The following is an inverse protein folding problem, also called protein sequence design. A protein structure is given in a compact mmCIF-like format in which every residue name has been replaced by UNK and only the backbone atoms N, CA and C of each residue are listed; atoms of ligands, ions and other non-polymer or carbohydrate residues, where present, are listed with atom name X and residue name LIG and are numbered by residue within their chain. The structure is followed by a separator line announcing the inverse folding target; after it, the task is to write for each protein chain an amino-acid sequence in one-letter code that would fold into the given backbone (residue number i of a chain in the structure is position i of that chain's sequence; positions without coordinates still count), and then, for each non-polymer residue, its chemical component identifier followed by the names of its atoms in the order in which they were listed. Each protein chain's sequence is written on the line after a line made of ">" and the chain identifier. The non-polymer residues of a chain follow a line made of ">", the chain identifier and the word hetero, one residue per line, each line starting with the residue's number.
data_IF_139463819837
#
_entry.id   IF_139463819837
#
_cell.length_a   1.000
_cell.length_b   1.000
_cell.length_c   1.000
_cell.angle_alpha   90.00
_cell.angle_beta   90.00
_cell.angle_gamma   90.00
#
_symmetry.space_group_name_H-M   'P 1'
#
loop_
_entity.id
_entity.type
_entity.pdbx_description
1 polymer ?
#
# COMPACT_ATOMS: atom_id res chain seq x y z
N UNK A 1 -1.46 13.15 2.11
CA UNK A 1 -0.16 13.43 2.09
C UNK A 1 0.69 13.19 3.13
N UNK A 2 0.44 13.14 4.17
CA UNK A 2 1.70 12.87 5.47
C UNK A 2 1.52 11.94 6.33
N UNK A 3 0.72 10.97 5.74
CA UNK A 3 0.67 9.29 6.56
C UNK A 3 1.71 9.00 6.01
N UNK A 4 1.57 8.63 3.90
CA UNK A 4 2.56 8.03 3.36
C UNK A 4 3.67 8.34 4.27
N UNK A 5 4.21 8.99 4.03
CA UNK A 5 5.65 9.77 4.78
C UNK A 5 5.83 9.56 6.03
N UNK A 6 4.45 9.56 6.74
CA UNK A 6 4.97 9.20 8.45
C UNK A 6 5.16 7.64 8.13
N UNK A 7 4.69 6.79 7.41
CA UNK A 7 4.50 4.97 7.55
C UNK A 7 5.62 4.99 6.72
N UNK A 8 6.32 5.52 5.36
CA UNK A 8 8.14 5.18 5.54
C UNK A 8 9.15 5.51 6.56
N UNK A 9 9.41 6.46 7.24
CA UNK A 9 9.32 6.94 8.30
C UNK A 9 9.08 5.59 9.70
N UNK A 10 8.43 5.54 10.07
CA UNK A 10 8.01 4.75 11.32
C UNK A 10 8.61 3.05 10.97
N UNK A 11 8.44 2.49 9.45
CA UNK A 11 8.27 1.27 9.30
C UNK A 11 9.42 1.11 8.47
N UNK A 12 10.38 1.85 8.34
CA UNK A 12 11.80 2.01 7.25
C UNK A 12 11.20 0.57 6.07
N UNK A 13 10.77 0.62 5.42
CA UNK A 13 10.25 -0.48 4.46
C UNK A 13 11.50 -0.51 3.22
N UNK A 14 11.86 -1.65 2.71
CA UNK A 14 12.66 -1.46 1.34
C UNK A 14 12.08 -1.34 0.70
N UNK A 15 12.81 -0.82 -0.70
CA UNK A 15 12.20 -0.37 -1.96
C UNK A 15 10.91 -1.77 -2.28
N UNK A 16 11.45 -3.08 -2.15
CA UNK A 16 10.41 -4.11 -2.27
C UNK A 16 9.62 -4.04 -1.56
N UNK A 17 9.84 -3.77 -0.40
CA UNK A 17 8.34 -3.89 0.25
C UNK A 17 7.40 -2.46 0.06
N UNK A 18 7.67 -1.49 -0.13
CA UNK A 18 7.19 -0.44 -0.42
C UNK A 18 6.64 -0.19 -2.18
N UNK A 19 7.19 -0.79 -2.89
CA UNK A 19 6.62 -1.15 -4.22
C UNK A 19 5.77 -2.15 -4.24
N UNK A 20 5.49 -3.12 -3.46
CA UNK A 20 4.69 -4.28 -3.44
C UNK A 20 3.43 -3.61 -2.60
N UNK A 21 3.50 -2.94 -1.30
CA UNK A 21 2.39 -2.29 -1.05
C UNK A 21 1.69 -1.52 -2.29
N UNK A 22 2.42 -0.41 -2.96
CA UNK A 22 1.92 0.29 -3.87
C UNK A 22 1.02 -0.74 -4.65
N UNK A 23 1.67 -1.70 -5.49
CA UNK A 23 0.80 -2.77 -6.34
C UNK A 23 -0.36 -3.38 -5.81
N UNK A 24 -0.47 -3.38 -4.62
CA UNK A 24 -1.39 -3.86 -4.09
C UNK A 24 -2.97 -2.70 -4.24
N UNK A 25 -2.09 -1.66 -3.88
CA UNK A 25 -3.15 -0.48 -3.54
C UNK A 25 -3.68 0.13 -4.96
N UNK A 26 -2.81 -0.12 -5.78
CA UNK A 26 -3.07 0.32 -7.07
C UNK A 26 -4.54 -0.46 -7.80
N UNK A 27 -4.50 -2.08 -7.32
CA UNK A 27 -5.13 -2.91 -7.90
C UNK A 27 -6.61 -2.57 -7.05
N UNK A 28 -6.30 -2.04 -5.41
CA UNK A 28 -7.20 -2.01 -4.86
C UNK A 28 -8.20 -0.81 -5.17
N UNK A 29 -7.77 0.51 -5.58
CA UNK A 29 -8.26 1.15 -6.53
C UNK A 29 -9.00 0.65 -7.98
N UNK A 30 -8.15 -0.03 -8.55
CA UNK A 30 -9.32 0.17 -10.01
C UNK A 30 -10.37 -1.27 -9.70
N UNK A 31 -10.17 -2.06 -8.55
CA UNK A 31 -11.18 -2.91 -7.96
C UNK A 31 -12.39 -1.60 -7.09
N UNK A 32 -12.25 -0.93 -6.44
CA UNK A 32 -13.22 0.08 -5.92
C UNK A 32 -13.69 0.78 -7.22
N UNK A 33 -12.70 1.19 -8.19
CA UNK A 33 -13.28 1.84 -9.88
C UNK A 33 -14.87 0.82 -10.05
N UNK A 34 -14.44 -0.05 -10.74
CA UNK A 34 -15.14 -1.08 -10.91
C UNK A 34 -16.10 -1.60 -10.42
N UNK A 35 -16.34 -1.60 -8.64
CA UNK A 35 -17.58 -1.45 -7.95
C UNK A 35 -18.01 -0.62 -7.96
N UNK A 36 -17.53 0.66 -7.97
CA UNK A 36 -18.59 2.39 -8.34
C UNK A 36 -19.19 2.24 -9.75
N UNK A 37 -18.51 1.79 -10.62
CA UNK A 37 -19.26 1.73 -12.06
C UNK A 37 -20.18 1.07 -12.25
N UNK A 38 -20.16 -0.65 -11.51
CA UNK A 38 -21.28 -1.38 -11.88
C UNK A 38 -22.59 -0.66 -10.70
N UNK A 39 -22.21 -0.21 -9.85
CA UNK A 39 -23.28 0.54 -9.16
C UNK A 39 -23.74 1.42 -10.37
N UNK A 40 -23.30 2.62 -10.93
CA UNK A 40 -24.26 3.32 -11.58
C UNK A 40 -24.15 2.76 -12.84
N UNK A 41 -23.94 1.52 -13.10
CA UNK A 41 -24.54 1.07 -14.43
C UNK A 41 -23.93 1.24 -15.52
N UNK A 42 -22.39 1.49 -15.47
CA UNK A 42 -21.94 2.31 -16.58
C UNK A 42 -20.62 0.98 -16.81
N UNK A 43 -21.26 -0.02 -17.78
CA UNK A 43 -21.01 -1.37 -18.15
C UNK A 43 -19.88 -1.16 -19.32
N UNK A 44 -19.05 0.04 -19.85
CA UNK A 44 -18.30 -0.15 -20.51
C UNK A 44 -16.71 0.48 -19.45
N UNK A 45 -17.32 1.52 -18.51
CA UNK A 45 -16.17 1.04 -17.55
C UNK A 45 -15.57 -0.05 -16.63
N UNK A 46 -17.29 -0.56 -16.65
CA UNK A 46 -16.57 -1.90 -15.75
C UNK A 46 -15.60 -2.84 -16.77
N UNK A 47 -15.89 -2.85 -18.03
CA UNK A 47 -14.72 -4.15 -19.38
C UNK A 47 -13.96 -3.41 -18.57
N UNK A 48 -13.53 -1.83 -18.93
CA UNK A 48 -12.22 -1.35 -19.55
C UNK A 48 -11.54 -1.20 -18.07
N UNK A 49 -12.22 -1.33 -16.40
CA UNK A 49 -11.21 -1.53 -15.41
C UNK A 49 -10.77 -2.98 -15.28
N UNK A 50 -11.67 -4.15 -16.07
CA UNK A 50 -11.22 -5.47 -15.79
C UNK A 50 -9.98 -5.80 -16.50
N UNK A 51 -9.80 -5.10 -18.23
CA UNK A 51 -8.98 -5.16 -18.77
C UNK A 51 -7.60 -4.29 -17.90
N UNK A 52 -7.99 -3.38 -17.24
CA UNK A 52 -6.89 -2.70 -16.29
C UNK A 52 -6.59 -3.69 -15.39
N UNK A 53 -7.17 -4.18 -14.59
CA UNK A 53 -7.14 -5.20 -13.42
C UNK A 53 -6.55 -6.14 -13.58
N UNK A 54 -6.44 -6.42 -15.04
CA UNK A 54 -6.12 -7.98 -15.52
C UNK A 54 -4.26 -7.59 -16.03
N UNK A 55 -3.87 -6.46 -16.78
CA UNK A 55 -2.60 -5.18 -16.79
C UNK A 55 -2.02 -5.33 -15.38
N UNK A 56 -2.65 -5.05 -14.41
CA UNK A 56 -2.27 -4.91 -13.19
C UNK A 56 -1.79 -5.77 -12.46
N UNK A 57 -2.44 -7.15 -12.28
CA UNK A 57 -1.77 -8.02 -11.77
C UNK A 57 -0.60 -8.61 -12.34
N UNK A 58 -0.89 -9.24 -14.04
CA UNK A 58 0.13 -9.23 -14.54
C UNK A 58 1.21 -8.72 -14.52
N UNK A 59 1.32 -7.07 -14.28
CA UNK A 59 2.82 -6.40 -13.91
C UNK A 59 3.08 -6.92 -12.35
N UNK A 60 2.12 -6.56 -11.76
CA UNK A 60 2.59 -7.73 -10.07
C UNK A 60 3.41 -9.00 -10.23
N UNK A 61 3.02 -9.54 -10.95
CA UNK A 61 3.40 -10.77 -11.22
C UNK A 61 4.89 -10.71 -11.96
N UNK A 62 4.61 -9.97 -12.85
CA UNK A 62 5.90 -9.75 -13.35
C UNK A 62 7.14 -9.01 -12.98
N UNK A 63 6.71 -8.78 -11.39
CA UNK A 63 7.90 -8.07 -10.79
C UNK A 63 8.63 -8.68 -9.62
N UNK A 64 7.06 -9.47 -8.94
CA UNK A 64 7.92 -10.54 -8.14
C UNK A 64 8.59 -11.66 -8.56
N UNK A 65 8.62 -11.94 -10.09
CA UNK A 65 9.03 -12.77 -10.81
C UNK A 65 10.36 -12.69 -11.27
N UNK A 66 10.54 -11.11 -11.54
CA UNK A 66 11.76 -10.69 -12.32
C UNK A 66 13.25 -10.02 -11.13
N UNK A 67 11.96 -10.39 -10.00
CA UNK A 67 13.01 -10.19 -8.89
C UNK A 67 14.01 -11.33 -8.30
N UNK A 68 13.71 -12.27 -9.15
CA UNK A 68 14.54 -13.33 -9.47
C UNK A 68 15.53 -13.17 -10.24
N UNK A 69 16.42 -13.21 -9.68
CA UNK A 69 18.08 -12.56 -11.19
C UNK A 69 18.49 -14.23 -11.57
N UNK A 70 17.55 -15.25 -11.28
CA UNK A 70 18.40 -16.78 -11.70
C UNK A 70 16.99 -17.54 -12.80
N UNK A 71 15.84 -17.09 -13.02
CA UNK A 71 15.28 -17.90 -13.67
C UNK A 71 15.13 -17.57 -15.52
N UNK A 72 16.39 -17.78 -15.71
CA UNK A 72 16.39 -17.90 -17.38
C UNK A 72 17.38 -19.31 -17.74
N UNK A 73 16.10 -20.22 -17.29
CA UNK A 73 15.97 -21.54 -18.44
C UNK A 73 14.26 -21.92 -17.86
N UNK A 74 13.75 -22.41 -18.86
CA UNK A 74 12.66 -22.88 -18.32
C UNK A 74 12.59 -24.31 -18.93
N UNK A 75 13.47 -25.39 -18.57
CA UNK A 75 13.63 -26.26 -18.64
C UNK A 75 14.56 -27.05 -17.07
N UNK A 76 14.75 -26.75 -16.34
CA UNK A 76 15.59 -27.02 -15.23
C UNK A 76 14.80 -27.36 -13.87
N UNK A 77 14.60 -28.70 -13.35
CA UNK A 77 14.24 -29.16 -12.26
C UNK A 77 13.72 -28.07 -11.15
N UNK A 78 12.75 -27.73 -10.70
CA UNK A 78 12.36 -27.48 -9.44
C UNK A 78 13.01 -28.49 -8.15
N UNK A 79 14.42 -27.72 -7.64
CA UNK A 79 14.72 -28.10 -6.80
C UNK A 79 16.00 -27.66 -6.55
N UNK A 80 16.69 -26.50 -6.62
CA UNK A 80 18.11 -25.81 -6.11
C UNK A 80 17.61 -24.94 -4.58
N UNK A 81 17.94 -24.83 -3.55
CA UNK A 81 17.29 -24.44 -2.43
C UNK A 81 17.86 -23.28 -2.44
N UNK A 82 18.06 -22.32 -2.91
CA UNK A 82 18.06 -20.61 -3.49
C UNK A 82 17.19 -20.35 -2.60
N UNK A 83 17.41 -19.38 -1.44
CA UNK A 83 16.18 -18.44 -0.89
C UNK A 83 15.46 -17.99 -2.08
N UNK A 84 14.01 -18.15 -2.07
CA UNK A 84 13.16 -17.57 -3.07
C UNK A 84 13.18 -16.18 -2.14
N UNK A 85 13.62 -14.84 -3.29
CA UNK A 85 13.54 -13.45 -2.63
C UNK A 85 12.32 -12.52 -2.15
N UNK A 86 11.13 -13.79 -2.29
CA UNK A 86 9.96 -13.46 -1.52
C UNK A 86 10.40 -13.64 -0.10
N UNK A 87 11.00 -14.41 0.42
CA UNK A 87 11.28 -14.98 1.97
C UNK A 87 12.07 -13.69 2.39
N UNK A 88 12.75 -12.72 2.11
CA UNK A 88 12.99 -11.55 3.15
C UNK A 88 12.33 -10.33 3.54
N UNK A 89 10.83 -10.56 2.86
CA UNK A 89 10.47 -9.44 2.86
C UNK A 89 9.27 -9.77 3.79
N UNK A 90 9.40 -8.32 4.79
CA UNK A 90 8.40 -8.23 5.94
C UNK A 90 6.81 -8.03 5.94
N UNK A 91 5.81 -9.60 5.31
CA UNK A 91 4.50 -9.63 5.21
C UNK A 91 3.91 -8.80 6.07
N UNK A 92 4.34 -8.60 7.38
CA UNK A 92 3.29 -7.63 8.20
C UNK A 92 3.44 -6.02 8.12
N UNK A 93 4.80 -5.90 7.53
CA UNK A 93 4.84 -4.56 7.09
C UNK A 93 4.45 -4.20 5.78
N UNK A 94 4.56 -4.66 5.06
CA UNK A 94 3.85 -4.81 3.75
C UNK A 94 2.40 -4.85 3.81
N UNK A 95 1.80 -5.50 4.98
CA UNK A 95 0.08 -5.27 5.33
C UNK A 95 -0.31 -3.70 6.36
N UNK A 96 0.66 -3.44 7.00
CA UNK A 96 0.46 -2.04 7.42
C UNK A 96 0.63 -1.24 5.95
N UNK A 97 1.50 -0.90 5.33
CA UNK A 97 1.69 -0.43 4.22
C UNK A 97 0.34 -0.21 3.24
N UNK A 98 -0.12 -1.46 2.95
CA UNK A 98 -1.37 -1.69 2.43
C UNK A 98 -2.43 -0.98 2.66
N UNK A 99 -2.70 -0.86 4.24
CA UNK A 99 -3.50 -0.14 5.38
C UNK A 99 -3.78 1.30 5.27
N UNK A 100 -2.18 1.45 5.23
CA UNK A 100 -1.84 3.27 4.59
C UNK A 100 -2.66 3.70 3.56
N UNK A 101 -2.07 3.18 2.27
CA UNK A 101 -2.12 3.55 0.74
C UNK A 101 -3.58 3.17 0.85
N UNK A 102 -4.30 2.11 1.14
CA UNK A 102 -5.54 2.08 0.83
C UNK A 102 -7.18 2.60 1.45
N UNK A 103 -6.05 3.34 2.12
CA UNK A 103 -7.04 3.76 3.38
C UNK A 103 -8.15 5.56 2.15
N UNK A 104 -7.76 5.49 1.25
CA UNK A 104 -8.93 6.33 0.47
C UNK A 104 -9.67 5.63 -0.28
N UNK A 105 -9.54 4.34 -0.05
CA UNK A 105 -10.63 3.48 -0.86
C UNK A 105 -11.22 2.65 0.02
N UNK A 106 -12.79 2.52 -0.22
CA UNK A 106 -13.55 1.69 0.70
C UNK A 106 -13.27 0.65 0.68
N UNK A 107 -13.14 -0.56 -0.86
CA UNK A 107 -12.62 -1.66 -0.15
C UNK A 107 -11.61 -1.60 0.39
N UNK A 108 -10.23 -1.06 0.44
CA UNK A 108 -9.34 -1.02 0.74
C UNK A 108 -9.53 -1.11 2.22
N UNK A 109 -10.12 -0.13 3.10
CA UNK A 109 -10.11 0.04 4.61
C UNK A 109 -11.25 -1.42 4.99
N UNK A 110 -11.83 -1.74 3.98
CA UNK A 110 -12.64 -3.11 4.43
C UNK A 110 -11.81 -4.37 4.42
N UNK A 111 -10.67 -4.74 3.58
CA UNK A 111 -9.71 -5.54 3.52
C UNK A 111 -8.77 -5.43 4.35
N UNK A 112 -8.15 -3.85 4.87
CA UNK A 112 -7.13 -3.79 5.21
C UNK A 112 -7.02 -2.86 6.18
N UNK A 113 -8.27 -3.14 7.28
CA UNK A 113 -8.50 -2.24 8.55
C UNK A 113 -7.15 -1.45 9.25
N UNK A 114 -7.22 -0.34 9.39
CA UNK A 114 -6.35 0.58 9.77
C UNK A 114 -5.80 0.33 11.86
N UNK A 115 -6.83 -0.40 12.09
CA UNK A 115 -6.87 -1.16 13.23
C UNK A 115 -5.59 -2.18 13.15
N UNK A 116 -5.34 -2.73 12.26
CA UNK A 116 -4.09 -3.25 12.10
C UNK A 116 -3.11 -3.15 12.03
N UNK A 117 -2.40 -1.68 12.10
CA UNK A 117 -1.71 -0.82 11.87
C UNK A 117 -0.82 -1.09 13.22
N UNK A 118 0.36 -1.57 13.71
CA UNK A 118 0.77 -1.65 15.10
C UNK A 118 1.26 -0.53 15.82
N UNK A 119 1.72 0.53 15.18
CA UNK A 119 2.35 1.63 15.68
C UNK A 119 1.05 2.67 15.86
N UNK A 120 0.85 3.04 17.21
CA UNK A 120 -0.21 4.11 17.25
C UNK A 120 -0.34 5.53 17.15
N UNK A 121 0.81 5.81 16.81
CA UNK A 121 0.91 7.10 15.77
C UNK A 121 0.61 7.34 14.94
N UNK A 122 1.39 6.74 13.80
CA UNK A 122 1.10 5.84 12.58
C UNK A 122 -0.46 6.02 12.64
N UNK A 123 -1.62 4.57 13.02
CA UNK A 123 -2.44 4.75 13.26
C UNK A 123 -3.39 5.79 13.59
N UNK A 124 -3.30 6.57 14.59
CA UNK A 124 -4.11 7.52 14.82
C UNK A 124 -3.71 8.90 13.90
N UNK A 125 -2.30 8.94 13.01
CA UNK A 125 -2.56 9.76 11.88
C UNK A 125 -3.27 9.31 10.51
N UNK A 126 -3.36 8.03 9.90
CA UNK A 126 -4.55 7.36 9.05
C UNK A 126 -5.91 8.10 9.46
N UNK A 127 -5.86 7.45 10.64
CA UNK A 127 -7.50 8.03 11.23
C UNK A 127 -8.03 9.25 11.49
N UNK A 128 -6.87 10.38 11.48
CA UNK A 128 -7.24 11.75 11.34
C UNK A 128 -7.33 11.98 9.86
N UNK A 129 -6.51 11.09 9.02
CA UNK A 129 -6.34 11.78 7.38
C UNK A 129 -7.90 11.15 6.90
N UNK A 130 -8.51 10.14 7.10
CA UNK A 130 -9.75 9.60 6.80
C UNK A 130 -10.83 10.93 7.27
N UNK A 131 -10.93 11.37 8.70
CA UNK A 131 -12.10 12.29 9.30
C UNK A 131 -11.69 13.58 8.48
N UNK A 132 -10.81 14.16 7.72
CA UNK A 132 -10.54 15.44 6.91
C UNK A 132 -10.00 16.24 8.32
N UNK A 133 -9.37 15.90 9.48
CA UNK A 133 -8.83 16.55 10.06
C UNK A 133 -7.19 17.21 9.80
N UNK A 134 -6.91 18.37 9.38
CA UNK A 134 -5.84 18.97 9.49
C UNK A 134 -4.77 18.36 10.49
N UNK A 135 -3.81 18.07 10.50
CA UNK A 135 -2.45 18.09 11.46
C UNK A 135 -2.23 19.17 12.10
N UNK A 136 -2.73 19.05 13.40
CA UNK A 136 -1.96 19.84 14.50
C UNK A 136 -0.82 20.34 14.15
N UNK A 137 -0.82 21.64 13.73
CA UNK A 137 0.72 21.99 13.57
C UNK A 137 1.63 21.79 14.91
N UNK A 138 3.04 21.61 14.82
CA UNK A 138 3.27 20.89 15.79
C UNK A 138 3.78 22.63 16.80
N UNK A 139 3.82 22.57 17.91
CA UNK A 139 4.07 23.57 18.83
C UNK A 139 5.07 23.95 18.43
N UNK A 140 5.97 24.96 17.71
CA UNK A 140 6.90 25.54 17.85
C UNK A 140 7.03 26.25 19.05
N UNK A 141 8.26 26.09 19.83
CA UNK A 141 8.38 26.10 21.04
C UNK A 141 8.28 27.75 21.30
N UNK A 142 7.36 28.06 22.07
CA UNK A 142 7.29 29.77 21.68
C UNK A 142 8.33 30.33 23.10
N UNK A 143 9.78 30.91 22.54
CA UNK A 143 10.82 31.52 23.92
C UNK A 143 9.68 32.46 24.16
N UNK A 144 9.77 31.88 25.66
CA UNK A 144 9.24 32.73 26.85
C UNK A 144 10.02 34.06 26.85
N UNK A 145 9.88 34.78 26.14
CA UNK A 145 9.41 36.68 26.18
C UNK A 145 8.68 37.09 26.81
N UNK A 146 8.56 37.20 27.93
CA UNK A 146 7.67 38.36 28.94
C UNK A 146 8.40 38.92 30.06
N UNK A 147 9.12 39.66 30.17
CA UNK A 147 9.13 41.15 30.94
C UNK A 147 8.68 40.94 31.98
N UNK A 148 9.66 41.19 33.44
CA UNK A 148 9.73 42.24 33.85
C UNK A 148 11.23 43.10 34.61
#
# INVERSE_FOLDING_TARGET
>A
MYTAELAVKTLEPTAQEDQLAEDYASILDTVAHIDRSLRDGEWHSVRDGLDQLISAAEDMWSSLSASDPGAEDPDEDFDDGRPDPALDTDTAKVRQLVAVYTEPHVIGRTLYPVSGINDPQLRAAVEREDAGQDPVPEQQGVPAELVH
#
